data_IF_103836850165
#
_entry.id   IF_103836850165
#
_cell.length_a   1.000
_cell.length_b   1.000
_cell.length_c   1.000
_cell.angle_alpha   90.00
_cell.angle_beta   90.00
_cell.angle_gamma   90.00
#
_symmetry.space_group_name_H-M   'P 1'
#
loop_
_entity.id
_entity.type
_entity.pdbx_description
1 polymer ?
#
# COMPACT_ATOMS: atom_id res chain seq x y z
N UNK A 1 3.02 15.72 -51.08
CA UNK A 1 1.95 15.50 -49.62
C UNK A 1 2.54 14.50 -49.43
N UNK A 2 3.74 14.01 -48.46
CA UNK A 2 4.60 13.16 -48.20
C UNK A 2 4.37 11.59 -47.73
N UNK A 3 4.99 11.22 -48.19
CA UNK A 3 4.67 9.63 -47.90
C UNK A 3 4.23 8.88 -46.58
N UNK A 4 4.65 9.82 -45.78
CA UNK A 4 4.29 9.78 -44.25
C UNK A 4 2.93 9.63 -43.97
N UNK A 5 2.50 10.81 -44.29
CA UNK A 5 0.72 11.13 -44.79
C UNK A 5 -0.27 9.99 -44.87
N UNK A 6 0.03 9.21 -46.18
CA UNK A 6 0.21 8.18 -46.77
C UNK A 6 -0.18 7.08 -45.99
N UNK A 7 1.07 6.60 -45.84
CA UNK A 7 1.28 5.56 -44.66
C UNK A 7 0.76 5.48 -43.52
N UNK A 8 0.67 6.75 -42.95
CA UNK A 8 -0.51 6.67 -41.73
C UNK A 8 -2.05 6.43 -41.86
N UNK A 9 -2.18 7.38 -42.79
CA UNK A 9 -3.77 7.15 -43.63
C UNK A 9 -4.16 5.62 -43.50
N UNK A 10 -3.13 4.45 -44.69
CA UNK A 10 -3.01 3.44 -45.38
C UNK A 10 -3.65 2.62 -43.85
N UNK A 11 -2.66 2.66 -42.54
CA UNK A 11 -2.61 2.20 -41.27
C UNK A 11 -3.72 2.65 -40.54
N UNK A 12 -4.19 3.61 -40.17
CA UNK A 12 -5.21 3.63 -39.65
C UNK A 12 -6.27 3.56 -40.35
N UNK A 13 -6.70 3.22 -42.06
CA UNK A 13 -7.82 2.30 -42.40
C UNK A 13 -7.92 1.22 -41.86
N UNK A 14 -6.61 0.46 -41.70
CA UNK A 14 -6.47 -1.01 -41.21
C UNK A 14 -7.01 -1.25 -39.96
N UNK A 15 -6.09 -0.77 -39.10
CA UNK A 15 -6.02 -0.79 -37.37
C UNK A 15 -7.67 -0.24 -36.45
N UNK A 16 -8.58 0.84 -37.40
CA UNK A 16 -9.91 1.34 -36.65
C UNK A 16 -10.52 0.16 -37.18
N UNK A 17 -10.37 -0.87 -37.74
CA UNK A 17 -11.63 -1.98 -37.47
C UNK A 17 -10.79 -3.15 -36.35
N UNK A 18 -10.30 -2.56 -35.85
CA UNK A 18 -9.50 -3.07 -34.37
C UNK A 18 -9.36 -2.19 -33.30
N UNK A 19 -10.70 -0.85 -33.16
CA UNK A 19 -10.30 0.25 -32.58
C UNK A 19 -9.01 0.75 -32.00
N UNK A 20 -8.07 0.37 -32.92
CA UNK A 20 -6.67 1.13 -32.86
C UNK A 20 -6.34 2.43 -34.17
N UNK A 21 -5.63 3.46 -33.24
CA UNK A 21 -5.49 4.69 -34.36
C UNK A 21 -3.73 4.78 -33.67
N UNK A 22 -3.11 5.23 -35.01
CA UNK A 22 -1.73 5.69 -34.92
C UNK A 22 -2.12 7.38 -35.15
N UNK A 23 -1.66 7.28 -33.76
CA UNK A 23 -1.40 8.85 -33.46
C UNK A 23 0.51 9.93 -33.62
N UNK A 24 0.53 10.89 -33.85
CA UNK A 24 1.50 11.56 -33.99
C UNK A 24 2.00 11.95 -32.48
N UNK A 25 3.52 11.18 -32.00
CA UNK A 25 3.42 11.39 -30.82
C UNK A 25 3.54 12.66 -29.89
N UNK A 26 4.11 13.55 -30.72
CA UNK A 26 3.39 15.18 -30.38
C UNK A 26 2.65 15.68 -30.11
N UNK A 27 1.45 14.71 -30.09
CA UNK A 27 -0.22 14.89 -29.55
C UNK A 27 -0.13 14.31 -28.10
N UNK A 28 0.28 13.50 -28.04
CA UNK A 28 0.17 12.70 -26.99
C UNK A 28 1.28 13.54 -25.61
N UNK A 29 0.48 13.94 -24.28
CA UNK A 29 1.00 14.15 -23.51
C UNK A 29 2.15 13.11 -22.75
N UNK A 30 2.77 13.41 -22.24
CA UNK A 30 4.58 12.81 -22.01
C UNK A 30 4.34 11.61 -20.80
N UNK A 31 3.02 11.39 -20.40
CA UNK A 31 2.59 10.29 -19.64
C UNK A 31 2.21 9.22 -20.25
N UNK A 32 1.57 9.53 -21.47
CA UNK A 32 0.93 8.62 -22.63
C UNK A 32 2.06 7.98 -24.07
N UNK A 33 3.29 8.52 -23.76
CA UNK A 33 4.60 7.92 -24.78
C UNK A 33 4.80 7.15 -23.81
N UNK A 34 5.14 6.55 -22.98
CA UNK A 34 5.77 5.73 -21.95
C UNK A 34 5.09 5.23 -20.94
N UNK A 35 4.62 3.68 -20.89
CA UNK A 35 4.20 2.73 -19.94
C UNK A 35 5.68 2.26 -19.30
N UNK A 36 6.09 2.94 -18.25
CA UNK A 36 7.07 2.47 -17.70
C UNK A 36 6.91 0.85 -16.99
N UNK A 37 6.72 -0.23 -17.11
CA UNK A 37 6.63 -1.17 -16.44
C UNK A 37 7.70 -1.96 -15.41
N UNK A 38 8.68 -1.00 -15.08
CA UNK A 38 10.03 -1.86 -14.71
C UNK A 38 9.93 -0.80 -13.18
N UNK A 39 10.44 -1.26 -11.98
CA UNK A 39 11.25 -0.67 -10.77
C UNK A 39 11.66 0.64 -11.55
N UNK A 40 11.44 2.03 -10.64
CA UNK A 40 11.89 3.25 -11.07
C UNK A 40 11.90 4.21 -9.32
N UNK A 41 12.35 5.09 -9.38
CA UNK A 41 12.35 6.18 -8.09
C UNK A 41 12.88 7.16 -8.50
N UNK A 42 12.46 8.38 -8.07
CA UNK A 42 13.15 9.67 -7.99
C UNK A 42 14.45 9.58 -7.65
N UNK A 43 15.57 10.39 -8.33
CA UNK A 43 17.06 10.23 -7.30
C UNK A 43 16.60 11.52 -6.69
N UNK A 44 16.72 11.33 -5.57
CA UNK A 44 16.89 12.16 -4.46
C UNK A 44 17.70 11.63 -3.27
N UNK A 45 18.10 12.47 -2.28
CA UNK A 45 18.81 12.77 -1.61
C UNK A 45 18.43 12.00 -0.34
N UNK A 46 18.99 10.30 -0.18
CA UNK A 46 18.64 9.87 1.51
C UNK A 46 18.99 10.83 2.67
N UNK A 47 18.87 10.71 3.60
CA UNK A 47 18.74 11.39 4.79
C UNK A 47 19.74 10.86 5.66
N UNK A 48 20.76 12.12 5.90
CA UNK A 48 22.46 11.17 6.71
C UNK A 48 21.93 9.78 7.54
N UNK A 49 22.93 9.29 6.61
CA UNK A 49 23.11 7.55 8.03
C UNK A 49 22.15 6.66 7.31
N UNK A 50 21.25 7.23 6.37
CA UNK A 50 20.45 6.12 5.60
C UNK A 50 20.81 5.28 4.48
N UNK A 51 22.23 5.97 3.89
CA UNK A 51 22.81 4.94 2.89
C UNK A 51 23.66 3.77 3.55
N UNK A 52 24.26 3.70 4.65
CA UNK A 52 25.26 3.21 5.43
C UNK A 52 24.18 2.12 6.16
N UNK A 53 23.26 2.44 6.62
CA UNK A 53 22.07 1.77 7.16
C UNK A 53 21.49 0.79 6.34
N UNK A 54 20.68 1.15 5.37
CA UNK A 54 19.85 0.57 4.42
C UNK A 54 20.50 -0.31 3.09
N UNK A 55 21.39 -1.31 3.92
CA UNK A 55 22.24 -2.25 2.94
C UNK A 55 21.68 -3.56 2.89
N UNK A 56 21.54 -3.85 2.35
CA UNK A 56 21.20 -5.49 2.34
C UNK A 56 22.73 -6.40 3.43
N UNK A 57 23.84 -5.99 3.61
CA UNK A 57 24.86 -6.21 4.48
C UNK A 57 24.52 -6.20 6.15
N UNK A 58 23.88 -5.28 6.25
CA UNK A 58 23.19 -4.62 7.98
C UNK A 58 23.38 -5.82 8.62
N UNK A 59 23.83 -5.53 10.06
CA UNK A 59 23.60 -7.08 10.66
C UNK A 59 22.36 -6.99 10.98
N UNK A 60 21.20 -5.92 11.05
CA UNK A 60 20.12 -6.01 12.02
C UNK A 60 18.96 -6.88 10.58
N UNK A 61 19.57 -6.23 9.28
CA UNK A 61 18.50 -7.25 8.26
C UNK A 61 19.16 -8.91 8.63
N UNK A 62 19.97 -9.23 8.35
CA UNK A 62 20.89 -10.29 8.56
C UNK A 62 20.28 -11.52 9.63
N UNK A 63 19.81 -10.62 10.97
CA UNK A 63 19.16 -10.81 12.38
C UNK A 63 17.99 -11.35 12.14
N UNK A 64 17.17 -10.25 10.96
CA UNK A 64 15.92 -10.24 10.93
C UNK A 64 15.82 -11.64 10.14
N UNK A 65 16.45 -11.77 8.88
CA UNK A 65 16.58 -12.73 7.96
C UNK A 65 16.90 -14.61 8.19
N UNK A 66 17.32 -14.29 9.35
CA UNK A 66 17.82 -16.09 9.97
C UNK A 66 16.82 -16.44 10.78
N UNK A 67 16.07 -15.25 11.88
CA UNK A 67 14.98 -15.87 12.77
C UNK A 67 14.20 -15.77 11.56
N UNK A 68 13.41 -15.17 10.22
CA UNK A 68 11.87 -15.84 10.14
C UNK A 68 12.94 -16.70 9.72
N UNK A 69 13.72 -17.56 8.95
CA UNK A 69 13.74 -18.64 8.17
C UNK A 69 13.73 -20.00 8.55
N UNK A 70 13.94 -19.77 10.13
CA UNK A 70 13.81 -21.26 11.13
C UNK A 70 11.60 -20.88 11.88
N UNK A 71 11.74 -19.35 11.44
CA UNK A 71 9.88 -19.47 12.17
C UNK A 71 8.66 -20.33 10.96
N UNK A 72 7.54 -20.23 11.02
CA UNK A 72 6.41 -21.33 10.48
C UNK A 72 6.66 -20.40 8.76
N UNK A 73 7.05 -21.52 8.48
CA UNK A 73 7.18 -21.90 6.58
C UNK A 73 5.73 -21.54 6.10
N UNK A 74 4.94 -22.12 6.48
CA UNK A 74 3.15 -21.35 6.42
C UNK A 74 3.04 -20.40 5.76
N UNK A 75 4.24 -19.33 6.79
CA UNK A 75 3.50 -17.82 6.74
C UNK A 75 4.66 -17.02 5.79
N UNK A 76 6.13 -17.81 6.40
CA UNK A 76 6.94 -16.82 5.85
C UNK A 76 7.52 -17.07 4.34
N UNK A 77 6.92 -18.35 3.79
CA UNK A 77 7.21 -19.17 2.44
C UNK A 77 6.87 -18.22 1.26
N UNK A 78 7.93 -17.47 0.35
CA UNK A 78 7.12 -16.24 -0.42
C UNK A 78 6.22 -17.16 -1.96
N UNK A 79 5.16 -16.91 -1.86
CA UNK A 79 4.13 -16.38 -3.19
C UNK A 79 5.01 -15.76 -3.91
N UNK A 80 5.68 -14.11 -3.78
CA UNK A 80 6.11 -13.03 -4.39
C UNK A 80 7.18 -12.41 -3.71
N UNK A 81 7.25 -12.58 -2.44
CA UNK A 81 8.64 -11.96 -2.11
C UNK A 81 10.04 -12.95 -1.98
N UNK A 82 10.45 -12.94 -3.00
CA UNK A 82 12.02 -13.67 -3.21
C UNK A 82 12.89 -13.19 -3.15
N UNK A 83 14.50 -13.70 -2.73
CA UNK A 83 15.61 -13.34 -2.46
C UNK A 83 16.37 -12.76 -3.97
N UNK A 84 15.20 -12.61 -5.13
CA UNK A 84 15.89 -11.94 -6.03
C UNK A 84 14.25 -11.12 -6.66
N UNK A 85 13.93 -10.63 -5.35
CA UNK A 85 12.81 -9.22 -5.90
C UNK A 85 13.06 -8.21 -5.60
N UNK A 86 14.26 -8.17 -4.40
CA UNK A 86 14.38 -6.50 -4.09
C UNK A 86 16.01 -6.34 -4.37
N UNK A 87 16.05 -5.40 -5.06
CA UNK A 87 17.39 -4.94 -5.17
C UNK A 87 18.23 -4.08 -4.32
N UNK A 88 19.26 -4.19 -4.18
CA UNK A 88 19.82 -2.91 -3.43
C UNK A 88 19.40 -1.34 -3.36
N UNK A 89 19.21 -1.44 -4.49
CA UNK A 89 18.58 0.23 -4.73
C UNK A 89 17.07 0.69 -4.40
N UNK A 90 16.47 -0.91 -4.24
CA UNK A 90 14.80 -1.23 -3.49
C UNK A 90 15.16 -0.93 -2.33
N UNK A 91 16.00 -1.03 -1.58
CA UNK A 91 15.99 -0.90 -0.04
C UNK A 91 16.40 0.51 0.46
N UNK A 92 17.14 1.10 -0.78
CA UNK A 92 17.33 2.06 -0.51
C UNK A 92 15.98 3.72 -0.75
N UNK A 93 15.26 3.44 -1.78
CA UNK A 93 14.36 4.00 -2.35
C UNK A 93 12.92 3.34 -2.32
N UNK A 94 13.24 2.94 -1.46
CA UNK A 94 11.82 1.82 -0.86
C UNK A 94 10.03 2.34 -0.80
N UNK A 95 10.26 4.09 -0.88
CA UNK A 95 9.12 4.55 -1.50
C UNK A 95 8.45 4.59 -2.79
N UNK A 96 9.63 4.76 -3.67
CA UNK A 96 9.83 4.76 -5.15
C UNK A 96 9.03 3.47 -5.67
N UNK A 97 8.62 3.39 -7.14
CA UNK A 97 8.00 2.47 -7.67
C UNK A 97 8.56 1.21 -7.60
N UNK A 98 8.46 0.39 -6.90
CA UNK A 98 9.19 -0.93 -6.79
C UNK A 98 8.69 -1.50 -5.88
N UNK A 99 8.91 -2.99 -5.11
CA UNK A 99 8.46 -4.46 -5.12
C UNK A 99 7.24 -3.80 -3.42
N UNK A 100 8.11 -3.03 -3.18
CA UNK A 100 7.26 -2.25 -1.83
C UNK A 100 6.26 -1.35 -2.09
N UNK A 101 5.66 -0.81 -3.32
CA UNK A 101 4.88 -0.12 -4.06
C UNK A 101 4.48 -0.59 -5.06
N UNK A 102 3.56 -1.90 -4.67
CA UNK A 102 2.99 -2.92 -5.11
C UNK A 102 2.53 -2.54 -6.98
N UNK A 103 1.83 -1.73 -7.02
CA UNK A 103 1.59 -0.98 -8.19
C UNK A 103 2.49 -0.39 -8.57
N UNK A 104 3.36 -0.51 -9.67
CA UNK A 104 4.13 -0.01 -10.24
C UNK A 104 3.21 0.78 -11.50
N UNK A 105 3.98 2.18 -11.70
CA UNK A 105 3.40 3.09 -12.69
C UNK A 105 2.78 2.32 -13.64
N UNK A 106 1.26 2.45 -13.51
CA UNK A 106 0.31 2.15 -14.60
C UNK A 106 -0.74 3.56 -15.42
N UNK A 107 -1.53 3.46 -16.04
CA UNK A 107 -2.29 4.50 -17.05
C UNK A 107 -2.67 5.31 -15.54
N UNK A 108 -2.89 5.49 -14.70
CA UNK A 108 -3.04 6.25 -13.08
C UNK A 108 -2.52 6.61 -12.91
N UNK A 109 -0.83 6.98 -12.77
CA UNK A 109 0.38 6.99 -12.32
C UNK A 109 0.74 8.37 -12.92
N UNK A 110 -0.28 9.47 -13.16
CA UNK A 110 -0.14 10.50 -13.89
C UNK A 110 -0.40 12.14 -13.07
N UNK A 111 0.40 13.16 -13.67
CA UNK A 111 -0.04 14.36 -12.94
C UNK A 111 -1.35 14.51 -12.77
N UNK A 112 -2.14 14.00 -13.44
CA UNK A 112 -3.58 13.93 -14.14
C UNK A 112 -4.42 13.54 -13.22
N UNK A 113 -4.26 12.11 -12.75
CA UNK A 113 -4.79 11.45 -11.99
C UNK A 113 -4.56 11.39 -10.48
N UNK A 114 -3.55 12.16 -10.28
CA UNK A 114 -3.03 12.76 -8.62
C UNK A 114 -3.78 13.77 -8.41
N UNK A 115 -3.59 14.87 -9.23
CA UNK A 115 -4.78 16.43 -9.68
C UNK A 115 -6.09 15.95 -9.05
N UNK A 116 -6.45 14.97 -10.03
CA UNK A 116 -7.94 14.42 -9.54
C UNK A 116 -8.57 13.96 -8.48
N UNK A 117 -7.47 13.06 -8.01
CA UNK A 117 -7.57 12.06 -6.19
C UNK A 117 -7.02 13.21 -5.47
N UNK A 118 -6.41 14.59 -5.37
CA UNK A 118 -5.85 15.40 -4.22
C UNK A 118 -7.32 16.15 -4.50
N UNK A 119 -8.14 16.36 -5.24
CA UNK A 119 -8.93 17.54 -5.51
C UNK A 119 -10.63 17.32 -4.62
N UNK A 120 -10.54 15.61 -5.53
CA UNK A 120 -11.64 14.89 -4.50
C UNK A 120 -11.80 14.63 -3.07
N UNK A 121 -10.04 14.01 -2.72
CA UNK A 121 -9.90 14.30 -1.19
C UNK A 121 -10.26 15.69 -0.65
N UNK A 122 -9.39 16.57 -0.97
CA UNK A 122 -9.80 18.20 -0.56
C UNK A 122 -11.45 18.39 -0.40
N UNK A 123 -12.01 17.83 -1.42
CA UNK A 123 -13.57 18.39 -0.98
C UNK A 123 -14.30 17.23 0.04
N UNK A 124 -13.55 15.88 0.45
CA UNK A 124 -14.10 15.44 1.49
C UNK A 124 -13.12 15.71 2.87
N UNK A 125 -12.31 16.03 2.91
CA UNK A 125 -11.36 16.62 4.12
C UNK A 125 -12.14 17.40 5.12
N UNK A 126 -13.16 16.44 5.86
CA UNK A 126 -13.54 16.96 7.17
C UNK A 126 -12.80 16.83 8.61
N UNK A 127 -11.67 16.03 8.35
CA UNK A 127 -10.69 15.95 9.43
C UNK A 127 -8.97 16.71 9.29
N UNK A 128 -9.20 17.31 8.34
CA UNK A 128 -8.35 18.58 7.90
C UNK A 128 -6.63 17.85 8.04
N UNK A 129 -7.25 16.44 7.00
CA UNK A 129 -6.02 15.54 7.57
C UNK A 129 -4.84 16.09 6.06
N UNK A 130 -4.92 17.02 5.12
CA UNK A 130 -4.00 17.61 4.22
C UNK A 130 -3.09 18.86 5.27
N UNK A 131 -3.82 19.20 6.16
CA UNK A 131 -2.94 20.49 6.93
C UNK A 131 -2.23 19.92 8.20
N UNK A 132 -2.46 18.32 8.54
CA UNK A 132 -1.92 17.51 9.68
C UNK A 132 -0.70 16.88 9.07
N UNK A 133 -1.11 16.25 7.67
CA UNK A 133 0.36 15.10 6.99
C UNK A 133 0.97 15.85 6.11
N UNK A 134 2.53 15.82 6.08
CA UNK A 134 3.15 16.62 5.54
C UNK A 134 3.85 15.30 4.75
N UNK A 135 4.19 16.10 3.53
CA UNK A 135 4.78 14.94 2.47
C UNK A 135 6.38 15.83 1.93
N UNK A 136 7.63 14.54 1.61
CA UNK A 136 8.37 15.10 1.10
C UNK A 136 9.09 14.02 0.22
N UNK A 137 10.42 13.71 -0.25
CA UNK A 137 10.92 13.53 -1.30
C UNK A 137 12.39 12.02 -0.98
N UNK A 138 11.87 11.69 -0.12
CA UNK A 138 12.76 11.07 0.54
C UNK A 138 12.24 9.21 -0.05
N UNK A 139 13.72 8.76 0.08
CA UNK A 139 13.67 7.21 -0.23
C UNK A 139 13.29 6.66 -1.51
N UNK A 140 13.38 7.64 -2.68
CA UNK A 140 12.74 7.71 -3.71
C UNK A 140 11.04 7.96 -4.30
N UNK A 141 10.93 8.36 -3.58
CA UNK A 141 9.19 8.77 -3.92
C UNK A 141 8.81 9.80 -4.83
N UNK A 142 7.90 9.73 -5.81
CA UNK A 142 7.29 10.57 -6.60
C UNK A 142 6.44 11.70 -5.89
N UNK A 143 6.57 12.85 -6.23
CA UNK A 143 5.84 13.35 -5.94
C UNK A 143 5.42 14.31 -7.06
N UNK A 144 4.12 15.47 -7.01
CA UNK A 144 4.03 16.24 -7.76
C UNK A 144 3.78 17.78 -7.20
N UNK A 145 3.91 18.30 -7.66
CA UNK A 145 3.25 19.85 -6.87
C UNK A 145 1.62 19.87 -7.31
N UNK A 146 1.23 20.15 -6.27
CA UNK A 146 -0.24 19.89 -7.03
C UNK A 146 -0.87 21.16 -5.47
N UNK A 147 -1.39 22.50 -6.05
CA UNK A 147 -1.93 23.38 -5.21
C UNK A 147 -0.59 24.12 -4.00
N UNK A 148 0.12 23.94 -4.55
CA UNK A 148 1.65 24.30 -4.14
C UNK A 148 2.08 23.36 -2.53
N UNK A 149 1.50 22.47 -3.24
CA UNK A 149 1.83 21.06 -1.71
C UNK A 149 1.95 19.86 -2.40
N UNK A 150 3.41 19.70 -1.93
CA UNK A 150 3.84 18.12 -2.72
C UNK A 150 3.06 16.81 -2.62
N UNK A 151 2.48 16.40 -3.33
CA UNK A 151 1.85 15.27 -3.35
C UNK A 151 2.37 14.05 -3.90
N UNK A 152 2.47 13.01 -3.16
CA UNK A 152 2.50 11.40 -3.37
C UNK A 152 1.60 10.85 -3.20
N UNK A 153 1.93 9.39 -3.80
CA UNK A 153 0.60 8.19 -4.09
C UNK A 153 0.96 8.07 -2.22
N UNK A 154 1.81 8.17 -1.62
CA UNK A 154 1.96 7.34 0.01
C UNK A 154 0.63 8.33 0.66
N UNK A 155 0.96 9.22 0.29
CA UNK A 155 -0.39 10.55 1.36
C UNK A 155 -1.58 9.69 0.93
N UNK A 156 -2.19 10.26 -0.70
CA UNK A 156 -3.58 10.02 -0.81
C UNK A 156 -3.80 8.61 -0.42
N UNK A 157 -3.28 7.69 -0.68
CA UNK A 157 -3.67 6.66 0.04
C UNK A 157 -3.92 6.21 1.15
N UNK A 158 -2.95 6.78 1.55
CA UNK A 158 -3.33 6.79 3.05
C UNK A 158 -3.94 7.72 3.65
N UNK A 159 -4.73 8.76 3.47
CA UNK A 159 -5.61 10.24 4.04
C UNK A 159 -6.87 9.17 3.35
N UNK A 160 -7.44 8.08 2.15
CA UNK A 160 -8.36 7.53 1.92
C UNK A 160 -8.33 6.31 2.68
N UNK A 161 -7.62 5.88 3.37
CA UNK A 161 -7.88 4.79 4.06
C UNK A 161 -7.99 4.96 5.25
N UNK A 162 -7.72 6.14 5.98
CA UNK A 162 -8.18 6.73 7.41
C UNK A 162 -9.78 7.06 7.10
N UNK A 163 -10.19 7.72 6.01
CA UNK A 163 -11.71 8.14 5.63
C UNK A 163 -12.51 7.08 5.78
N UNK A 164 -11.74 5.91 5.46
CA UNK A 164 -12.61 4.55 5.32
C UNK A 164 -12.72 4.24 6.74
N UNK A 165 -11.97 3.73 7.36
CA UNK A 165 -12.03 3.42 9.06
C UNK A 165 -12.75 4.30 10.11
N UNK A 166 -12.67 6.40 9.56
CA UNK A 166 -13.27 7.18 10.19
C UNK A 166 -14.27 6.78 9.82
N UNK A 167 -15.31 6.60 8.63
CA UNK A 167 -16.82 6.82 8.15
C UNK A 167 -17.64 5.54 9.05
N UNK A 168 -16.25 4.61 8.79
CA UNK A 168 -17.05 3.13 9.03
C UNK A 168 -16.88 3.22 10.91
N UNK A 169 -16.23 3.57 11.93
CA UNK A 169 -16.14 3.31 13.37
C UNK A 169 -15.57 4.79 13.63
N UNK A 170 -15.61 5.55 12.87
CA UNK A 170 -15.81 7.26 13.77
C UNK A 170 -14.30 6.79 14.95
N UNK A 171 -13.05 6.31 14.37
CA UNK A 171 -11.68 5.76 15.04
C UNK A 171 -11.22 7.49 15.69
N UNK A 172 -11.42 8.34 15.05
CA UNK A 172 -11.38 9.80 15.50
C UNK A 172 -12.04 10.00 17.54
N UNK A 173 -12.88 9.19 17.52
CA UNK A 173 -13.82 9.69 18.79
C UNK A 173 -13.48 8.42 19.68
N UNK A 174 -12.63 7.32 19.52
CA UNK A 174 -12.07 6.46 20.34
C UNK A 174 -11.07 7.00 21.25
N UNK A 175 -10.70 6.07 22.29
CA UNK A 175 -10.11 6.65 23.88
C UNK A 175 -9.08 5.22 23.52
N UNK A 176 -8.06 5.35 23.97
CA UNK A 176 -6.72 5.02 23.41
C UNK A 176 -6.95 3.76 22.64
N UNK A 177 -7.07 4.20 20.84
CA UNK A 177 -6.87 3.27 19.57
C UNK A 177 -5.60 2.25 19.53
N UNK A 178 -6.14 1.08 19.74
CA UNK A 178 -4.40 0.44 19.49
C UNK A 178 -4.86 -0.74 18.24
N UNK A 179 -3.86 -0.57 17.64
CA UNK A 179 -3.94 -0.81 15.84
C UNK A 179 -3.09 -1.76 15.67
N UNK A 180 -3.34 -3.01 14.97
CA UNK A 180 -2.18 -3.51 13.96
C UNK A 180 -2.48 -3.94 12.50
N UNK A 181 -1.08 -3.39 12.31
CA UNK A 181 -1.23 -3.62 10.99
C UNK A 181 0.02 -4.48 9.75
N UNK A 182 -1.09 -5.62 9.44
CA UNK A 182 -0.31 -6.59 8.69
C UNK A 182 0.08 -6.59 7.41
N UNK A 183 1.29 -6.96 7.28
CA UNK A 183 2.32 -6.78 6.05
C UNK A 183 2.31 -5.16 5.91
N UNK A 184 2.45 -4.53 6.83
CA UNK A 184 2.74 -2.80 6.77
C UNK A 184 3.84 -2.24 5.66
N UNK A 185 4.54 -3.31 5.07
CA UNK A 185 5.78 -2.85 4.40
C UNK A 185 6.62 -1.84 5.20
N UNK A 186 7.08 -0.78 4.40
CA UNK A 186 7.93 -0.11 5.60
C UNK A 186 6.81 1.05 6.28
N UNK A 187 5.79 0.96 6.71
CA UNK A 187 4.81 1.60 8.08
C UNK A 187 4.97 2.48 7.18
N UNK A 188 3.96 2.56 6.23
CA UNK A 188 3.43 4.04 5.36
C UNK A 188 2.22 4.54 6.05
N UNK A 189 1.29 3.43 6.81
CA UNK A 189 0.03 4.24 6.79
C UNK A 189 0.13 4.34 8.52
N UNK A 190 0.88 3.25 9.15
CA UNK A 190 1.41 4.17 10.77
C UNK A 190 1.87 5.43 11.11
N UNK A 191 2.64 5.89 10.27
CA UNK A 191 3.25 7.14 9.92
C UNK A 191 2.61 7.88 10.18
N UNK A 192 1.45 7.59 9.29
CA UNK A 192 0.17 8.61 8.68
C UNK A 192 -0.75 9.15 10.01
N UNK A 193 -0.93 7.54 10.49
CA UNK A 193 -2.50 7.57 11.61
C UNK A 193 -1.62 8.11 13.12
N UNK A 194 -0.48 8.11 13.52
CA UNK A 194 0.32 8.56 14.25
C UNK A 194 0.17 10.14 14.47
N UNK A 195 0.60 10.27 13.01
CA UNK A 195 0.25 12.04 12.85
C UNK A 195 -0.62 12.71 12.87
N UNK A 196 -2.11 11.65 12.50
CA UNK A 196 -3.31 12.55 12.07
C UNK A 196 -4.40 12.16 13.41
N UNK A 197 -3.56 11.17 14.10
CA UNK A 197 -4.69 10.78 15.39
C UNK A 197 -3.91 11.20 16.94
N UNK A 198 -4.14 12.28 17.61
CA UNK A 198 -3.31 12.16 18.98
C UNK A 198 -4.03 11.20 19.85
N UNK A 199 -5.22 10.02 19.96
CA UNK A 199 -5.96 9.40 20.27
C UNK A 199 -5.40 7.62 20.50
N UNK A 200 -4.28 7.39 19.52
CA UNK A 200 -3.82 6.39 19.27
C UNK A 200 -2.61 5.95 20.63
N UNK A 201 -2.98 4.90 21.05
CA UNK A 201 -2.26 4.22 22.01
C UNK A 201 -0.88 3.87 21.53
N UNK A 202 -1.36 2.24 20.76
CA UNK A 202 -0.18 2.33 20.00
C UNK A 202 -0.52 1.49 18.60
N UNK A 203 0.36 1.56 17.34
CA UNK A 203 -0.11 0.89 16.54
C UNK A 203 1.36 -0.07 16.07
N UNK A 204 0.93 -1.35 16.04
CA UNK A 204 1.52 -2.56 15.83
C UNK A 204 2.13 -2.43 14.05
N UNK A 205 3.16 -2.58 13.67
CA UNK A 205 3.39 -2.66 12.13
C UNK A 205 4.12 -4.38 12.64
N UNK A 206 3.40 -5.07 11.84
CA UNK A 206 4.25 -6.82 11.66
C UNK A 206 4.36 -6.93 9.84
N UNK A 207 4.97 -7.87 9.83
CA UNK A 207 5.26 -8.10 8.36
C UNK A 207 6.15 -9.27 8.17
N UNK A 208 5.67 -10.33 7.40
CA UNK A 208 5.90 -11.91 7.39
C UNK A 208 7.56 -12.01 6.37
N UNK A 209 7.87 -10.59 5.61
CA UNK A 209 8.91 -10.37 4.77
C UNK A 209 9.92 -9.25 5.68
N UNK A 210 10.80 -10.35 6.18
CA UNK A 210 12.36 -9.43 6.85
C UNK A 210 12.70 -8.52 6.52
N UNK A 211 12.96 -7.97 5.08
CA UNK A 211 13.11 -6.76 4.20
C UNK A 211 11.82 -5.42 4.66
N UNK A 212 10.77 -6.21 4.60
CA UNK A 212 10.02 -5.13 5.31
C UNK A 212 10.23 -4.65 6.31
N UNK A 213 10.00 -5.51 7.33
CA UNK A 213 10.05 -5.21 8.83
C UNK A 213 11.57 -4.55 9.06
N UNK A 214 12.76 -4.39 8.51
CA UNK A 214 13.98 -3.93 8.68
C UNK A 214 13.92 -2.76 8.45
N UNK A 215 13.03 -2.12 6.99
CA UNK A 215 13.29 -0.87 6.78
C UNK A 215 11.93 -0.08 7.45
N UNK A 216 10.71 -0.91 7.84
CA UNK A 216 9.93 -0.17 8.82
C UNK A 216 10.10 0.17 9.76
N UNK A 217 11.43 -0.41 11.20
CA UNK A 217 12.03 -0.26 11.67
C UNK A 217 12.94 0.96 11.69
N UNK A 218 13.46 1.22 10.66
CA UNK A 218 14.39 2.32 9.67
C UNK A 218 13.19 3.64 9.75
N UNK A 219 12.42 3.29 9.13
CA UNK A 219 10.94 4.46 8.47
C UNK A 219 10.38 5.08 9.68
N UNK A 220 10.00 4.34 10.41
CA UNK A 220 9.54 4.93 11.54
C UNK A 220 10.51 5.49 12.61
N UNK A 221 11.46 5.24 12.83
CA UNK A 221 12.38 5.80 13.50
C UNK A 221 12.69 7.05 12.79
N UNK A 222 13.25 7.07 11.84
CA UNK A 222 13.35 8.88 10.94
C UNK A 222 12.44 9.52 11.07
N UNK A 223 11.09 8.61 10.98
CA UNK A 223 9.70 9.52 10.87
C UNK A 223 9.63 10.14 12.71
N UNK A 224 9.98 10.07 13.71
CA UNK A 224 10.06 10.14 14.87
C UNK A 224 8.47 9.65 15.65
N UNK A 225 8.24 8.78 14.69
CA UNK A 225 6.96 8.19 15.55
C UNK A 225 6.76 6.89 16.40
N UNK A 226 8.13 6.01 16.42
CA UNK A 226 8.20 4.64 16.88
C UNK A 226 8.04 4.59 18.24
N UNK A 227 7.62 5.76 19.12
CA UNK A 227 7.16 5.66 20.39
C UNK A 227 5.83 5.43 20.38
N UNK A 228 5.09 5.22 19.81
CA UNK A 228 3.45 5.10 19.42
C UNK A 228 3.70 4.09 18.28
N UNK A 229 4.11 3.99 17.06
CA UNK A 229 4.41 3.48 16.54
C UNK A 229 5.34 2.17 15.86
N UNK A 230 5.07 0.65 16.43
CA UNK A 230 6.34 -0.34 16.55
C UNK A 230 6.03 -1.01 15.95
N UNK A 231 7.63 -1.85 15.58
CA UNK A 231 7.75 -2.50 14.77
C UNK A 231 8.00 -4.41 15.27
N UNK A 232 6.86 -4.97 14.95
CA UNK A 232 7.04 -6.09 16.18
C UNK A 232 7.37 -7.10 14.52
N UNK A 233 8.51 -7.59 15.18
CA UNK A 233 8.99 -8.89 14.39
C UNK A 233 7.53 -10.13 14.21
N UNK A 234 7.68 -10.90 12.98
CA UNK A 234 6.40 -11.85 12.75
C UNK A 234 6.89 -13.14 14.10
N UNK A 235 7.93 -13.35 14.57
CA UNK A 235 7.90 -14.47 15.37
C UNK A 235 8.10 -13.87 16.65
N UNK A 236 7.42 -12.70 16.95
CA UNK A 236 7.19 -12.64 18.17
C UNK A 236 5.79 -11.83 18.52
N UNK A 237 4.80 -11.81 16.67
CA UNK A 237 3.56 -11.44 17.15
C UNK A 237 2.58 -11.81 18.24
N UNK A 238 2.84 -13.58 18.24
CA UNK A 238 1.62 -13.86 18.92
C UNK A 238 1.98 -13.50 20.54
N UNK A 239 2.96 -13.62 21.22
CA UNK A 239 3.53 -13.43 22.26
C UNK A 239 3.09 -12.06 22.41
N UNK A 240 2.94 -10.74 21.35
CA UNK A 240 3.00 -9.49 21.53
C UNK A 240 1.22 -9.19 22.00
N UNK A 241 0.56 -10.36 21.35
CA UNK A 241 -1.11 -9.93 21.12
C UNK A 241 -1.36 -10.42 22.36
N UNK A 242 -0.68 -11.62 23.40
CA UNK A 242 -1.50 -11.90 24.35
C UNK A 242 -1.23 -11.36 25.54
N UNK A 243 -0.62 -10.45 24.64
CA UNK A 243 -0.21 -9.35 26.23
C UNK A 243 -0.72 -7.96 25.71
N UNK A 244 -1.12 -7.53 24.82
CA UNK A 244 -1.72 -6.36 24.30
C UNK A 244 -3.03 -6.75 23.36
N UNK A 245 -3.86 -5.66 23.85
CA UNK A 245 -5.15 -6.11 23.15
C UNK A 245 -5.00 -4.95 22.18
N UNK A 246 -5.72 -5.11 20.99
CA UNK A 246 -5.68 -4.59 19.68
C UNK A 246 -7.31 -4.49 19.15
N UNK A 247 -7.51 -3.09 18.77
CA UNK A 247 -8.89 -3.09 18.50
C UNK A 247 -8.74 -3.06 17.11
N UNK A 248 -8.59 -2.98 16.40
CA UNK A 248 -8.75 -2.93 14.80
C UNK A 248 -7.63 -3.51 14.36
N UNK A 249 -7.67 -4.71 13.52
CA UNK A 249 -6.41 -5.14 12.33
C UNK A 249 -6.45 -4.53 11.00
N UNK A 250 -5.47 -4.58 10.20
CA UNK A 250 -5.51 -3.68 8.92
C UNK A 250 -4.69 -4.64 8.04
N UNK A 251 -5.35 -4.54 6.93
CA UNK A 251 -4.36 -5.37 5.95
C UNK A 251 -4.27 -5.00 4.60
N UNK A 252 -3.45 -3.59 4.19
CA UNK A 252 -3.52 -3.21 2.93
C UNK A 252 -2.12 -3.88 1.57
N UNK A 253 -3.22 -4.68 0.77
CA UNK A 253 -2.49 -5.31 -0.49
C UNK A 253 -1.84 -6.23 0.10
N UNK A 254 -1.48 -6.74 1.18
CA UNK A 254 -0.41 -7.80 1.70
C UNK A 254 -1.75 -9.17 1.47
N UNK A 255 -2.45 -9.41 1.58
CA UNK A 255 -3.06 -10.58 1.76
C UNK A 255 -3.20 -11.77 0.34
N UNK A 256 -3.62 -10.31 -0.53
CA UNK A 256 -3.51 -10.70 -2.19
C UNK A 256 -2.06 -10.98 -2.66
N UNK A 257 -0.85 -10.93 -1.58
CA UNK A 257 0.08 -11.67 -2.02
C UNK A 257 0.81 -12.72 -1.13
N UNK A 258 -0.18 -13.20 -0.73
CA UNK A 258 -0.18 -14.61 0.48
C UNK A 258 -0.69 -15.68 0.25
N UNK A 259 -0.18 -17.01 0.43
CA UNK A 259 -0.74 -18.00 0.14
C UNK A 259 -1.80 -18.12 1.39
N UNK A 260 -2.88 -19.03 0.74
CA UNK A 260 -4.34 -18.84 1.79
C UNK A 260 -4.19 -19.13 2.85
N UNK A 261 -3.01 -20.12 3.02
CA UNK A 261 -2.64 -21.11 4.42
C UNK A 261 -1.96 -20.16 5.25
N UNK A 262 -1.09 -19.02 4.49
CA UNK A 262 -0.66 -17.60 5.27
C UNK A 262 -1.61 -16.96 5.91
N UNK A 263 -2.91 -16.81 5.27
CA UNK A 263 -4.43 -15.89 5.39
C UNK A 263 -4.42 -16.32 6.45
N UNK A 264 -5.09 -18.07 6.63
CA UNK A 264 -5.64 -18.69 7.78
C UNK A 264 -4.66 -18.65 8.81
N UNK A 265 -3.73 -18.73 8.83
CA UNK A 265 -2.79 -18.11 9.99
C UNK A 265 -2.88 -17.16 10.51
N UNK A 266 -2.94 -16.31 9.85
CA UNK A 266 -3.12 -14.57 10.92
C UNK A 266 -4.56 -14.71 11.35
N UNK A 267 -5.83 -15.50 10.35
CA UNK A 267 -6.89 -14.67 11.12
C UNK A 267 -6.86 -16.01 12.25
N UNK A 268 -6.54 -17.19 12.36
CA UNK A 268 -6.31 -17.55 13.50
C UNK A 268 -5.98 -17.07 14.96
N UNK A 269 -4.79 -15.93 14.54
CA UNK A 269 -4.47 -15.11 15.02
C UNK A 269 -5.16 -14.29 16.00
N UNK A 270 -5.80 -13.39 15.00
CA UNK A 270 -6.81 -12.69 14.78
C UNK A 270 -7.71 -12.71 16.04
N UNK A 271 -8.99 -14.11 15.55
CA UNK A 271 -9.51 -14.13 15.97
C UNK A 271 -9.72 -14.86 17.56
N UNK A 272 -8.17 -15.57 17.76
CA UNK A 272 -7.97 -15.98 19.19
C UNK A 272 -7.49 -15.04 19.65
N UNK A 273 -6.64 -13.95 19.60
CA UNK A 273 -7.00 -12.52 20.20
C UNK A 273 -8.18 -11.57 20.09
N UNK A 274 -9.49 -11.93 19.49
CA UNK A 274 -10.35 -11.65 19.39
C UNK A 274 -10.68 -9.72 19.05
N UNK A 275 -10.24 -9.99 17.85
CA UNK A 275 -9.44 -8.68 17.43
C UNK A 275 -10.88 -8.07 16.83
N UNK A 276 -11.34 -7.15 16.91
CA UNK A 276 -13.02 -7.25 16.66
C UNK A 276 -13.10 -7.03 15.42
N UNK A 277 -12.24 -5.52 14.86
CA UNK A 277 -12.20 -5.28 13.48
C UNK A 277 -11.30 -5.81 12.81
N UNK A 278 -11.45 -5.86 11.31
CA UNK A 278 -10.68 -6.23 10.26
C UNK A 278 -10.93 -5.38 8.84
N UNK A 279 -10.28 -4.40 8.66
CA UNK A 279 -9.83 -3.86 7.42
C UNK A 279 -8.94 -4.42 6.28
N UNK A 280 -9.30 -5.13 5.18
CA UNK A 280 -8.90 -5.52 4.15
C UNK A 280 -9.15 -4.60 2.83
N UNK A 281 -7.84 -4.43 2.39
CA UNK A 281 -7.70 -3.56 0.57
C UNK A 281 -7.03 -4.26 0.14
N UNK A 282 -7.82 -5.21 -0.94
CA UNK A 282 -7.20 -6.39 -2.01
C UNK A 282 -6.19 -5.86 -3.03
N UNK A 283 -5.32 -6.38 -3.62
CA UNK A 283 -5.18 -5.89 -4.66
C UNK A 283 -5.89 -5.77 -6.18
N UNK A 284 -5.49 -4.36 -6.73
CA UNK A 284 -6.62 -3.92 -7.84
C UNK A 284 -5.99 -4.61 -9.26
N UNK A 285 -4.73 -5.02 -9.55
CA UNK A 285 -4.05 -5.49 -10.57
C UNK A 285 -4.34 -6.35 -11.67
N UNK A 286 -4.85 -7.66 -10.83
CA UNK A 286 -4.70 -8.69 -11.64
C UNK A 286 -5.92 -8.89 -11.31
N UNK A 287 -6.80 -8.89 -10.61
CA UNK A 287 -8.54 -9.47 -10.63
C UNK A 287 -9.41 -8.57 -10.30
N UNK A 288 -10.74 -8.30 -11.00
CA UNK A 288 -11.61 -7.76 -10.64
C UNK A 288 -11.75 -6.24 -10.09
N UNK A 289 -10.53 -5.50 -10.21
CA UNK A 289 -10.17 -4.15 -9.81
C UNK A 289 -10.32 -3.62 -8.50
N UNK A 290 -10.05 -5.21 -7.56
CA UNK A 290 -9.92 -4.97 -6.15
C UNK A 290 -11.07 -5.17 -5.73
N UNK A 291 -12.40 -5.60 -6.87
CA UNK A 291 -13.58 -6.21 -6.08
C UNK A 291 -13.96 -7.09 -5.43
N UNK A 292 -12.86 -8.47 -5.10
CA UNK A 292 -12.76 -9.73 -5.00
C UNK A 292 -11.71 -9.78 -4.24
N UNK A 293 -11.48 -10.21 -3.12
CA UNK A 293 -10.49 -10.71 -2.28
C UNK A 293 -9.63 -11.83 -2.95
N UNK A 294 -9.32 -11.89 -3.68
CA UNK A 294 -8.52 -12.93 -4.28
C UNK A 294 -7.14 -12.58 -3.98
N UNK A 295 -6.27 -14.06 -3.82
CA UNK A 295 -4.72 -13.61 -3.75
C UNK A 295 -3.92 -13.37 -5.50
N UNK A 296 -2.99 -13.17 -5.52
CA UNK A 296 -2.18 -13.09 -6.90
C UNK A 296 -2.32 -14.19 -7.48
N UNK A 297 -2.65 -15.79 -7.01
CA UNK A 297 -2.61 -16.29 -7.67
C UNK A 297 -4.18 -17.44 -7.85
N UNK A 298 -4.87 -16.07 -7.37
CA UNK A 298 -6.81 -16.79 -8.07
C UNK A 298 -7.28 -17.14 -6.89
N UNK A 299 -6.75 -17.37 -5.89
CA UNK A 299 -7.63 -18.11 -4.94
C UNK A 299 -8.30 -16.87 -4.02
N UNK A 300 -9.72 -17.53 -3.90
CA UNK A 300 -10.48 -16.53 -3.35
C UNK A 300 -10.38 -16.80 -1.62
N UNK A 301 -10.07 -15.74 -0.98
CA UNK A 301 -9.52 -16.08 0.70
C UNK A 301 -11.47 -15.11 0.73
N UNK A 302 -12.41 -14.52 0.88
CA UNK A 302 -13.43 -14.43 1.21
C UNK A 302 -14.23 -15.81 2.28
N UNK A 303 -14.09 -16.82 1.66
CA UNK A 303 -14.44 -17.86 2.75
C UNK A 303 -13.78 -17.89 3.85
N UNK A 304 -12.16 -17.95 4.13
CA UNK A 304 -11.69 -18.03 5.12
C UNK A 304 -11.97 -17.13 6.15
N UNK A 305 -11.73 -15.85 5.25
CA UNK A 305 -12.27 -14.70 6.97
C UNK A 305 -13.54 -14.88 7.37
N UNK A 306 -14.70 -15.32 6.64
CA UNK A 306 -15.59 -15.59 6.80
C UNK A 306 -15.71 -17.05 8.12
N UNK A 307 -14.75 -17.95 8.03
CA UNK A 307 -14.76 -19.07 8.61
C UNK A 307 -14.08 -18.69 10.11
N UNK A 308 -13.64 -17.97 9.93
CA UNK A 308 -13.13 -17.16 10.92
C UNK A 308 -14.03 -16.78 12.08
N UNK A 309 -15.25 -16.61 11.60
CA UNK A 309 -16.30 -15.87 12.70
C UNK A 309 -16.78 -14.07 11.83
N UNK A 310 -15.76 -13.35 11.35
CA UNK A 310 -15.25 -12.30 10.20
C UNK A 310 -16.88 -11.73 9.56
N UNK A 311 -17.39 -11.27 9.70
CA UNK A 311 -18.78 -10.82 8.56
C UNK A 311 -18.25 -9.69 8.24
N UNK A 312 -18.67 -9.51 6.99
CA UNK A 312 -18.73 -8.59 6.25
C UNK A 312 -19.34 -7.06 6.50
N UNK A 313 -18.99 -6.15 7.18
CA UNK A 313 -19.57 -4.80 7.34
C UNK A 313 -19.52 -3.86 6.59
N UNK A 314 -18.77 -3.45 5.97
CA UNK A 314 -18.75 -2.75 4.90
C UNK A 314 -18.03 -2.96 3.68
N UNK A 315 -18.22 -2.54 2.28
CA UNK A 315 -17.45 -3.26 1.06
C UNK A 315 -17.64 -1.38 0.23
N UNK A 316 -16.67 -0.88 -0.04
CA UNK A 316 -16.65 0.47 -0.80
C UNK A 316 -15.35 0.04 -1.55
N UNK A 317 -16.04 1.26 -3.00
CA UNK A 317 -14.59 1.87 -3.71
C UNK A 317 -14.25 2.86 -3.29
N UNK A 318 -12.69 2.61 -3.28
CA UNK A 318 -11.90 4.00 -2.63
C UNK A 318 -12.27 5.34 -3.10
N UNK A 319 -13.01 5.51 -4.03
CA UNK A 319 -13.66 6.47 -4.05
C UNK A 319 -14.42 6.48 -4.98
N UNK A 320 -15.51 7.22 -4.16
CA UNK A 320 -16.92 7.18 -4.18
C UNK A 320 -17.71 7.23 -5.66
N UNK A 321 -17.11 8.55 -6.04
CA UNK A 321 -17.39 8.97 -7.61
C UNK A 321 -16.61 8.18 -8.23
N UNK A 322 -17.71 7.36 -9.41
CA UNK A 322 -17.47 7.04 -10.44
C UNK A 322 -16.52 7.52 -11.35
N UNK A 323 -15.92 8.68 -11.89
CA UNK A 323 -14.74 8.60 -12.04
C UNK A 323 -13.72 8.77 -11.82
N UNK A 324 -13.42 9.40 -10.72
CA UNK A 324 -12.84 9.46 -9.67
C UNK A 324 -11.93 8.09 -9.09
N UNK A 325 -12.98 7.10 -8.91
CA UNK A 325 -12.59 6.12 -9.20
C UNK A 325 -12.28 4.94 -10.33
N UNK A 326 -12.78 5.77 -11.05
CA UNK A 326 -11.43 5.06 -12.41
C UNK A 326 -10.38 5.59 -13.16
N UNK A 327 -10.13 7.06 -12.99
CA UNK A 327 -9.21 7.56 -12.89
C UNK A 327 -8.42 8.21 -12.00
N UNK A 328 -9.00 8.56 -11.15
CA UNK A 328 -7.64 8.61 -9.85
C UNK A 328 -6.46 7.97 -9.50
N UNK A 329 -5.60 8.04 -8.63
CA UNK A 329 -4.53 6.71 -8.42
C UNK A 329 -4.98 5.88 -7.63
N UNK A 330 -4.74 4.75 -8.68
CA UNK A 330 -4.79 3.36 -7.88
C UNK A 330 -5.82 3.04 -7.64
N UNK A 331 -7.03 2.79 -8.24
CA UNK A 331 -8.76 2.08 -7.57
C UNK A 331 -8.07 0.92 -7.21
N UNK A 332 -9.20 1.01 -5.64
CA UNK A 332 -9.77 -0.26 -5.63
C UNK A 332 -10.74 -0.54 -4.68
N UNK A 333 -10.82 -1.06 -3.50
CA UNK A 333 -11.95 -1.25 -2.90
C UNK A 333 -11.49 -1.51 -1.32
N UNK A 334 -12.33 -1.41 -0.73
CA UNK A 334 -11.93 -1.04 0.99
C UNK A 334 -12.87 -2.11 1.49
N UNK A 335 -12.28 -3.51 2.92
CA UNK A 335 -13.57 -4.01 3.30
C UNK A 335 -13.17 -3.91 4.60
N UNK A 336 -14.29 -4.07 5.32
CA UNK A 336 -14.53 -4.07 6.86
C UNK A 336 -15.61 -5.08 6.83
N UNK A 337 -14.80 -5.83 8.00
CA UNK A 337 -15.50 -7.02 9.01
C UNK A 337 -15.44 -6.61 10.19
N UNK A 338 -16.58 -7.40 10.89
CA UNK A 338 -16.59 -7.80 12.30
C UNK A 338 -16.55 -8.87 12.75
N UNK A 339 -15.52 -9.28 13.86
CA UNK A 339 -15.84 -10.65 14.43
C UNK A 339 -16.80 -10.56 15.13
N UNK A 340 -17.80 -11.86 14.85
CA UNK A 340 -19.21 -11.68 15.49
C UNK A 340 -19.09 -13.26 16.67
#
# INVERSE_FOLDING_TARGET
MGIKKHIKNSLNSLLKRYDHEIIASRLLYDWQKSFQRRSSYKKAKLPEGAEDYLQQKNPRFRELREKYSIFNQDVTEPLVWTNNHVSSDDIRNFRGDNAFVWQLRGPNMNIMSYALSTYYIKAIDNLCLFDKLAEDDYFGIFTFLIDDQPISRDLLDSIIEIYFLEKHLNISRWSNLKILDIGAGYGRLAHRMVNAFHNIDYYLCTDAVSISTFISEYYLRFRNVHDKAKVIPLYDIEDVLTNHSVDIAINVHSFSECKVSAIDWWLTVLERNRIKYLMIVPNSLNHGRGKLLLTIDFQDFLDVVEWHGYKLIAKEPKYRDATVQEYGINPAYHYLFELC
#
